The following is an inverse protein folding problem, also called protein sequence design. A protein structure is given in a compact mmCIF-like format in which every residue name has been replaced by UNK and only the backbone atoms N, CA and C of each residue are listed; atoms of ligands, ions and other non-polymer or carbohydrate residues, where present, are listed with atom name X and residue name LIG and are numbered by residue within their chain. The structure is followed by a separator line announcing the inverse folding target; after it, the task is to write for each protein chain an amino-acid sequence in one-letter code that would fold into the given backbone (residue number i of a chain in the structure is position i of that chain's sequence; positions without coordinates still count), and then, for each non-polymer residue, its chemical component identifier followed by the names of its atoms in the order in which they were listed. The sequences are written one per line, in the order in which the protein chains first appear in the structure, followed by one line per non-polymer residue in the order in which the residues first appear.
data_IF_063401382485
#
_entry.id   IF_063401382485
#
_cell.length_a   1.000
_cell.length_b   1.000
_cell.length_c   1.000
_cell.angle_alpha   90.00
_cell.angle_beta   90.00
_cell.angle_gamma   90.00
#
_symmetry.space_group_name_H-M   'P 1'
#
loop_
_entity.id
_entity.type
_entity.pdbx_description
1 polymer ?
#
# COMPACT_ATOMS: atom_id res chain seq x y z
N UNK A 1 52.34 -15.58 -42.01
CA UNK A 1 53.53 -15.88 -41.02
C UNK A 1 52.76 -16.14 -39.76
N UNK A 2 51.76 -17.32 -39.32
CA UNK A 2 52.89 -18.38 -39.05
C UNK A 2 53.55 -18.29 -38.13
N UNK A 3 53.56 -18.97 -37.32
CA UNK A 3 53.36 -20.63 -36.61
C UNK A 3 53.61 -20.63 -35.15
N UNK A 4 53.03 -21.78 -34.43
CA UNK A 4 53.44 -23.03 -33.78
C UNK A 4 53.68 -22.56 -32.37
N UNK A 5 54.13 -23.18 -30.91
CA UNK A 5 54.06 -24.92 -31.00
C UNK A 5 53.96 -25.04 -29.36
N UNK A 6 52.96 -25.77 -29.17
CA UNK A 6 52.94 -26.87 -27.47
C UNK A 6 53.57 -26.93 -26.15
N UNK A 7 52.95 -27.14 -25.72
CA UNK A 7 54.13 -28.45 -24.21
C UNK A 7 53.45 -28.18 -23.43
N UNK A 8 52.62 -29.90 -22.94
CA UNK A 8 52.98 -29.99 -21.82
C UNK A 8 54.16 -30.74 -21.27
N UNK A 9 54.16 -30.99 -19.33
CA UNK A 9 54.02 -32.05 -18.71
C UNK A 9 53.30 -32.42 -17.71
N UNK A 10 53.02 -33.98 -17.39
CA UNK A 10 52.82 -34.24 -15.83
C UNK A 10 53.97 -35.44 -15.48
N UNK A 11 54.06 -35.07 -14.15
CA UNK A 11 53.05 -36.66 -13.69
C UNK A 11 53.52 -36.56 -12.04
N UNK A 12 52.91 -37.95 -11.39
CA UNK A 12 52.31 -38.53 -11.06
C UNK A 12 52.36 -39.76 -9.82
N UNK A 13 51.74 -40.53 -9.53
CA UNK A 13 51.78 -41.93 -8.65
C UNK A 13 50.30 -41.65 -7.74
N UNK A 14 49.98 -42.87 -7.19
CA UNK A 14 49.90 -44.25 -7.22
C UNK A 14 49.00 -44.88 -6.82
N UNK A 15 48.26 -45.88 -7.66
CA UNK A 15 46.93 -46.92 -6.68
C UNK A 15 47.26 -48.08 -5.86
N UNK A 16 46.73 -49.57 -5.83
CA UNK A 16 45.64 -50.03 -6.54
C UNK A 16 44.64 -50.50 -6.49
N UNK A 17 43.29 -50.99 -6.72
CA UNK A 17 42.41 -51.78 -7.17
C UNK A 17 42.42 -53.24 -5.92
N UNK A 18 41.38 -53.68 -5.88
CA UNK A 18 40.42 -55.34 -6.58
C UNK A 18 39.37 -54.88 -6.26
N UNK A 19 38.76 -56.15 -7.25
CA UNK A 19 37.79 -56.59 -7.97
C UNK A 19 37.40 -58.09 -7.89
N UNK A 20 36.46 -58.78 -7.55
CA UNK A 20 36.53 -59.85 -8.05
C UNK A 20 34.95 -60.43 -7.53
N UNK A 21 34.45 -60.63 -8.42
CA UNK A 21 33.68 -61.88 -9.18
C UNK A 21 33.30 -63.32 -8.16
N UNK A 22 32.07 -64.01 -8.69
CA UNK A 22 31.85 -65.26 -8.86
C UNK A 22 31.13 -66.22 -7.60
N UNK A 23 29.78 -65.96 -8.71
CA UNK A 23 28.81 -67.34 -8.54
C UNK A 23 28.36 -68.49 -7.53
N UNK A 24 27.56 -69.15 -7.22
CA UNK A 24 27.08 -70.76 -6.98
C UNK A 24 26.78 -70.97 -5.77
N UNK A 25 25.61 -71.46 -5.71
CA UNK A 25 24.41 -72.10 -4.96
C UNK A 25 24.64 -73.23 -3.79
N UNK A 26 23.74 -73.57 -3.42
CA UNK A 26 22.09 -73.52 -3.76
C UNK A 26 21.15 -74.19 -2.41
N UNK A 27 20.25 -73.78 -2.22
CA UNK A 27 18.90 -74.38 -1.43
C UNK A 27 18.67 -75.28 -0.66
N UNK A 28 17.77 -74.78 0.64
CA UNK A 28 16.71 -75.03 0.76
C UNK A 28 15.50 -74.84 1.69
N UNK A 29 14.44 -75.55 0.58
CA UNK A 29 12.90 -75.35 0.92
C UNK A 29 12.53 -75.84 2.26
N UNK A 30 12.09 -75.37 3.01
CA UNK A 30 10.85 -75.72 4.36
C UNK A 30 9.50 -75.25 4.04
N UNK A 31 8.66 -75.79 3.65
CA UNK A 31 7.21 -74.91 3.30
C UNK A 31 6.56 -75.37 4.18
N UNK A 32 6.25 -74.60 5.57
CA UNK A 32 5.53 -74.59 6.22
C UNK A 32 4.11 -74.07 5.66
N UNK A 33 3.20 -74.98 6.51
CA UNK A 33 1.75 -74.53 5.34
C UNK A 33 1.45 -73.93 6.67
N UNK A 34 0.96 -72.80 6.96
CA UNK A 34 0.12 -71.90 8.26
C UNK A 34 -1.13 -71.66 7.29
N UNK A 35 -2.45 -72.06 8.25
CA UNK A 35 -3.65 -71.97 7.91
C UNK A 35 -4.05 -70.75 8.07
N UNK A 36 -4.95 -70.46 7.29
CA UNK A 36 -5.74 -69.24 6.95
C UNK A 36 -6.09 -68.29 8.53
N UNK A 37 -5.17 -67.20 8.45
CA UNK A 37 -6.11 -66.25 9.17
C UNK A 37 -6.88 -65.55 8.85
N UNK A 38 -8.08 -65.63 9.58
CA UNK A 38 -9.44 -64.87 8.69
C UNK A 38 -9.31 -63.20 9.76
N UNK A 39 -8.35 -62.27 9.27
CA UNK A 39 -8.36 -61.23 9.31
C UNK A 39 -9.72 -60.70 9.79
N UNK A 40 -9.87 -59.65 11.00
CA UNK A 40 -11.04 -58.79 11.41
C UNK A 40 -11.15 -58.35 10.39
N UNK A 41 -12.70 -57.31 10.26
CA UNK A 41 -12.81 -56.19 9.08
C UNK A 41 -12.26 -55.12 9.93
N UNK A 42 -11.24 -54.61 9.08
CA UNK A 42 -11.15 -53.41 8.98
C UNK A 42 -12.47 -52.28 8.94
N UNK A 43 -12.51 -51.67 10.17
CA UNK A 43 -13.60 -50.33 9.98
C UNK A 43 -13.28 -49.26 8.70
N UNK A 44 -13.95 -49.23 7.62
CA UNK A 44 -13.55 -48.22 6.89
C UNK A 44 -13.42 -46.38 7.14
N UNK A 45 -13.88 -46.44 8.14
CA UNK A 45 -13.82 -45.11 9.10
C UNK A 45 -12.59 -45.01 9.92
N UNK A 46 -11.92 -45.47 9.96
CA UNK A 46 -10.71 -45.25 10.36
C UNK A 46 -9.40 -44.74 9.26
N UNK A 47 -9.80 -44.76 7.89
CA UNK A 47 -8.90 -44.36 6.92
C UNK A 47 -8.95 -43.06 6.54
N UNK A 48 -10.41 -41.97 7.28
CA UNK A 48 -10.30 -40.68 6.43
C UNK A 48 -9.93 -39.75 7.35
N UNK A 49 -9.46 -40.15 8.51
CA UNK A 49 -8.92 -39.11 9.47
C UNK A 49 -7.17 -38.75 9.47
N UNK A 50 -6.69 -38.80 8.63
CA UNK A 50 -5.29 -38.38 9.13
C UNK A 50 -4.71 -37.09 9.05
N UNK A 51 -3.72 -37.22 10.50
CA UNK A 51 -3.45 -35.91 11.34
C UNK A 51 -3.40 -35.01 10.18
N UNK A 52 -3.00 -35.33 9.39
CA UNK A 52 -2.76 -33.75 8.38
C UNK A 52 -4.10 -33.39 8.30
N UNK A 53 -4.91 -33.83 7.64
CA UNK A 53 -6.48 -33.79 7.49
C UNK A 53 -7.21 -32.56 8.45
N UNK A 54 -7.00 -33.38 9.29
CA UNK A 54 -7.30 -32.36 11.30
C UNK A 54 -6.49 -31.16 11.35
N UNK A 55 -5.34 -30.95 10.92
CA UNK A 55 -4.29 -30.35 11.40
C UNK A 55 -4.87 -28.85 10.15
N UNK A 56 -5.67 -29.35 8.79
CA UNK A 56 -5.76 -28.39 7.53
C UNK A 56 -7.30 -28.15 8.39
N UNK A 57 -7.90 -28.88 8.46
CA UNK A 57 -9.59 -28.32 8.98
C UNK A 57 -9.12 -27.35 10.57
N UNK A 58 -8.75 -27.82 11.13
CA UNK A 58 -8.03 -26.57 12.11
C UNK A 58 -7.55 -25.53 11.66
N UNK A 59 -6.61 -24.99 10.79
CA UNK A 59 -6.13 -23.95 10.13
C UNK A 59 -7.21 -23.41 9.52
N UNK A 60 -7.92 -24.02 8.28
CA UNK A 60 -9.18 -23.33 8.16
C UNK A 60 -10.42 -22.89 9.24
N UNK A 61 -10.19 -23.77 9.98
CA UNK A 61 -11.60 -23.13 10.91
C UNK A 61 -10.83 -21.82 11.91
N UNK A 62 -9.42 -21.91 12.27
CA UNK A 62 -9.24 -20.44 13.07
C UNK A 62 -9.37 -19.07 11.99
N UNK A 63 -8.71 -19.35 10.38
CA UNK A 63 -8.69 -18.18 9.77
C UNK A 63 -10.08 -17.74 9.51
N UNK A 64 -11.36 -19.01 9.91
CA UNK A 64 -12.67 -18.34 9.87
C UNK A 64 -12.87 -18.05 10.95
N UNK A 65 -12.49 -18.41 12.07
CA UNK A 65 -13.64 -18.01 13.64
C UNK A 65 -12.73 -17.56 13.95
N UNK A 66 -11.26 -16.70 14.32
CA UNK A 66 -10.01 -16.10 15.00
C UNK A 66 -10.97 -14.43 14.27
N UNK A 67 -10.78 -13.95 12.95
CA UNK A 67 -11.37 -12.68 12.40
C UNK A 67 -13.12 -12.62 13.84
N UNK A 68 -13.67 -13.25 13.94
CA UNK A 68 -14.89 -13.20 14.34
C UNK A 68 -15.08 -13.43 15.82
N UNK A 69 -13.68 -13.56 16.24
CA UNK A 69 -13.78 -13.92 17.60
C UNK A 69 -13.68 -12.57 18.39
N UNK A 70 -14.06 -12.36 19.51
CA UNK A 70 -13.93 -11.45 20.41
C UNK A 70 -12.10 -10.37 20.48
N UNK A 71 -11.45 -11.62 19.94
CA UNK A 71 -10.20 -11.66 19.94
C UNK A 71 -9.81 -10.98 18.63
N UNK A 72 -10.19 -11.64 17.74
CA UNK A 72 -10.43 -11.25 16.45
C UNK A 72 -10.63 -9.19 16.00
N UNK A 73 -12.01 -9.30 16.95
CA UNK A 73 -12.36 -7.80 16.65
C UNK A 73 -11.47 -6.55 17.42
N UNK A 74 -10.73 -7.17 18.76
CA UNK A 74 -10.08 -6.52 19.80
C UNK A 74 -8.38 -6.34 18.92
N UNK A 75 -8.00 -6.96 17.76
CA UNK A 75 -6.95 -7.27 16.51
C UNK A 75 -7.12 -6.51 15.41
N UNK A 76 -8.64 -5.90 14.99
CA UNK A 76 -9.29 -5.37 14.13
C UNK A 76 -8.94 -4.07 14.01
N UNK A 77 -7.78 -3.63 13.29
CA UNK A 77 -7.91 -2.36 13.15
C UNK A 77 -8.93 -1.05 12.99
N UNK A 78 -9.16 -0.49 13.84
CA UNK A 78 -10.07 0.33 14.33
C UNK A 78 -10.14 1.26 12.11
N UNK A 79 -11.16 0.72 12.23
CA UNK A 79 -11.56 1.65 10.76
C UNK A 79 -11.60 2.82 10.74
N UNK A 80 -11.04 3.22 9.87
CA UNK A 80 -10.62 5.17 9.82
C UNK A 80 -11.76 5.67 9.90
N UNK A 81 -11.81 6.61 10.59
CA UNK A 81 -13.60 7.73 10.43
C UNK A 81 -13.64 8.20 8.91
N UNK A 82 -15.11 7.87 8.85
CA UNK A 82 -14.98 7.76 7.26
C UNK A 82 -15.67 9.58 7.05
N UNK A 83 -15.30 9.69 6.17
CA UNK A 83 -15.52 11.11 5.37
C UNK A 83 -16.36 11.38 4.60
N UNK A 84 -17.75 11.53 4.81
CA UNK A 84 -19.38 11.12 3.85
C UNK A 84 -19.14 12.29 3.29
N UNK A 85 -18.11 12.11 1.89
CA UNK A 85 -18.12 12.81 0.91
C UNK A 85 -19.90 13.07 0.21
N UNK A 86 -20.59 12.26 -0.35
CA UNK A 86 -21.84 12.56 -0.41
C UNK A 86 -22.68 13.78 -0.02
N UNK A 87 -22.41 13.81 1.29
CA UNK A 87 -22.87 15.30 2.00
C UNK A 87 -22.35 16.53 1.76
N UNK A 88 -21.71 16.70 1.03
CA UNK A 88 -20.47 17.79 0.53
C UNK A 88 -21.19 18.27 -0.20
N UNK A 89 -21.71 19.93 0.19
CA UNK A 89 -22.66 21.17 -0.93
C UNK A 89 -21.54 22.38 -0.79
N UNK A 90 -21.69 23.01 -1.78
CA UNK A 90 -21.04 24.21 -2.05
C UNK A 90 -21.45 25.51 -0.67
N UNK A 91 -20.92 26.19 -0.56
CA UNK A 91 -21.28 26.79 0.97
C UNK A 91 -21.36 26.57 2.06
N UNK A 92 -21.49 25.01 2.50
CA UNK A 92 -21.43 24.51 3.49
C UNK A 92 -19.92 24.48 4.50
N UNK A 93 -20.36 24.16 5.82
CA UNK A 93 -19.14 23.64 6.45
C UNK A 93 -19.01 21.99 6.74
N UNK A 94 -17.99 21.33 6.67
CA UNK A 94 -17.88 19.84 6.83
C UNK A 94 -16.52 19.40 7.82
N UNK A 95 -16.50 18.10 8.60
CA UNK A 95 -15.43 17.75 8.38
C UNK A 95 -15.18 16.82 7.47
N UNK A 96 -13.82 16.43 7.47
CA UNK A 96 -12.90 15.75 6.92
C UNK A 96 -11.98 15.01 6.95
N UNK A 97 -11.27 13.72 6.98
CA UNK A 97 -10.41 13.04 7.77
C UNK A 97 -9.25 13.03 6.10
N UNK A 98 -8.13 13.21 5.92
CA UNK A 98 -7.09 13.79 5.00
C UNK A 98 -6.04 12.27 5.32
N UNK A 99 -5.55 11.56 4.66
CA UNK A 99 -4.29 11.06 4.89
C UNK A 99 -3.17 11.20 4.07
N UNK A 100 -2.18 12.08 4.72
CA UNK A 100 -1.34 13.28 4.53
C UNK A 100 0.26 12.42 4.42
N UNK A 101 1.20 12.10 3.66
CA UNK A 101 2.76 12.38 4.40
C UNK A 101 3.38 13.91 4.10
N UNK A 102 4.57 13.68 4.99
CA UNK A 102 5.00 15.60 4.90
C UNK A 102 5.73 15.81 3.47
N UNK A 103 6.18 14.80 2.52
CA UNK A 103 6.35 14.90 1.24
C UNK A 103 5.46 14.93 0.18
N UNK A 104 4.32 14.90 0.50
CA UNK A 104 3.21 15.77 -0.09
C UNK A 104 2.89 17.36 -0.73
N UNK A 105 3.58 17.95 0.62
CA UNK A 105 3.59 19.45 0.23
C UNK A 105 4.57 19.84 -1.18
N UNK A 106 5.95 18.99 -1.59
CA UNK A 106 6.20 19.37 -2.72
C UNK A 106 5.62 18.70 -3.86
N UNK A 107 4.90 17.35 -3.53
CA UNK A 107 4.31 16.19 -4.72
C UNK A 107 3.60 16.62 -4.89
N UNK A 108 2.00 17.04 -4.62
CA UNK A 108 0.86 16.82 -5.08
C UNK A 108 0.63 18.41 -5.68
N UNK A 109 -0.34 18.54 -6.88
CA UNK A 109 -0.07 19.29 -7.46
C UNK A 109 -1.56 19.20 -8.45
N UNK A 110 -2.57 20.29 -8.54
CA UNK A 110 -3.64 20.45 -9.83
C UNK A 110 -3.34 21.05 -10.88
N UNK A 111 -4.01 21.32 -11.94
CA UNK A 111 -3.69 22.23 -12.82
C UNK A 111 -5.38 22.16 -13.40
N UNK A 112 -5.72 23.47 -13.33
CA UNK A 112 -6.88 24.31 -14.17
C UNK A 112 -6.87 25.29 -14.12
N UNK A 113 -7.90 26.10 -15.39
CA UNK A 113 -7.67 27.31 -15.61
C UNK A 113 -7.90 28.52 -14.88
N UNK A 114 -9.17 28.09 -13.79
CA UNK A 114 -9.64 28.80 -13.37
C UNK A 114 -9.42 28.91 -11.48
N UNK A 115 -9.77 30.05 -11.09
CA UNK A 115 -9.02 30.32 -9.82
C UNK A 115 -10.80 29.96 -8.50
N UNK A 116 -10.29 29.89 -7.88
CA UNK A 116 -11.69 29.94 -6.19
C UNK A 116 -11.50 30.96 -5.54
N UNK A 117 -11.78 32.07 -5.70
CA UNK A 117 -11.71 33.31 -4.79
C UNK A 117 -10.17 34.06 -5.18
N UNK A 118 -9.08 33.36 -4.06
CA UNK A 118 -7.77 33.78 -4.26
C UNK A 118 -7.03 32.75 -3.92
N UNK A 119 -7.77 31.44 -4.79
CA UNK A 119 -7.06 29.82 -4.58
C UNK A 119 -7.26 29.30 -6.02
N UNK A 120 -5.96 28.98 -6.54
CA UNK A 120 -5.89 28.48 -7.33
C UNK A 120 -4.62 27.18 -7.40
N UNK A 121 -4.92 26.28 -8.96
CA UNK A 121 -3.58 25.34 -9.19
C UNK A 121 -2.51 26.09 -9.29
N UNK A 122 -1.63 25.11 -8.46
CA UNK A 122 -0.12 25.25 -9.18
C UNK A 122 0.06 25.32 -10.70
N UNK A 123 -0.73 25.30 -11.38
CA UNK A 123 -0.37 25.41 -12.84
C UNK A 123 -2.05 26.04 -13.63
N UNK A 124 -2.06 26.74 -14.46
CA UNK A 124 -3.28 26.91 -15.27
C UNK A 124 -3.52 25.77 -16.54
N UNK A 125 -2.62 25.18 -16.65
CA UNK A 125 -2.27 23.90 -17.36
C UNK A 125 -1.45 23.00 -17.23
N UNK A 126 -1.56 21.80 -17.96
CA UNK A 126 -0.29 20.27 -17.47
C UNK A 126 1.05 20.71 -17.45
N UNK A 127 1.32 22.29 -18.18
CA UNK A 127 2.80 22.17 -18.50
C UNK A 127 2.94 23.52 -17.94
N UNK A 128 2.14 24.76 -17.56
CA UNK A 128 2.21 25.61 -17.78
C UNK A 128 2.02 26.29 -16.28
N UNK A 129 3.19 26.83 -15.10
CA UNK A 129 2.72 27.50 -14.29
C UNK A 129 1.48 28.34 -14.07
N UNK A 130 1.23 28.15 -12.70
CA UNK A 130 0.10 29.37 -12.76
C UNK A 130 1.06 30.95 -12.54
N UNK A 131 0.61 32.32 -13.08
CA UNK A 131 1.32 33.36 -13.64
C UNK A 131 1.01 33.80 -11.81
N UNK A 132 2.63 34.03 -11.76
CA UNK A 132 2.80 35.43 -10.64
C UNK A 132 3.30 36.23 -11.16
N UNK A 133 2.85 36.95 -10.19
CA UNK A 133 3.25 38.66 -10.69
C UNK A 133 4.95 39.06 -10.13
N UNK A 134 5.80 39.70 -10.70
CA UNK A 134 7.13 40.16 -10.19
C UNK A 134 7.48 40.02 -8.94
N UNK A 135 6.71 40.58 -8.54
CA UNK A 135 7.12 41.23 -7.24
C UNK A 135 5.63 40.57 -5.82
N UNK A 136 5.22 39.54 -6.15
CA UNK A 136 4.42 38.56 -5.13
C UNK A 136 5.02 38.26 -4.16
N UNK A 137 4.87 38.63 -2.86
CA UNK A 137 5.91 37.60 -2.23
C UNK A 137 5.51 36.05 -2.11
N UNK A 138 6.87 35.16 -2.15
CA UNK A 138 6.64 33.89 -2.30
C UNK A 138 5.92 33.46 -1.31
N UNK A 139 4.75 32.29 -1.42
CA UNK A 139 3.83 31.17 -1.10
C UNK A 139 4.77 30.02 -0.54
N UNK A 140 5.45 30.42 0.38
CA UNK A 140 6.47 29.27 1.31
C UNK A 140 5.29 28.30 2.00
N UNK A 141 4.56 28.53 2.76
CA UNK A 141 3.26 27.63 3.25
C UNK A 141 1.86 27.24 2.39
N UNK A 142 2.46 27.43 1.24
CA UNK A 142 1.09 27.15 0.13
C UNK A 142 -0.63 27.78 0.58
N UNK A 143 -0.48 28.48 1.39
CA UNK A 143 -1.97 28.99 1.76
C UNK A 143 -2.91 29.23 0.89
N UNK A 144 -2.55 29.64 -0.44
CA UNK A 144 -3.29 29.84 -1.67
C UNK A 144 -2.89 29.33 -2.82
N UNK A 145 -2.22 28.20 -2.55
CA UNK A 145 -2.27 26.88 -3.69
C UNK A 145 -3.43 25.60 -3.13
N UNK A 146 -3.81 25.54 -4.07
CA UNK A 146 -4.56 24.23 -4.29
C UNK A 146 -4.29 22.92 -4.57
N UNK A 147 -4.16 22.04 -3.78
CA UNK A 147 -3.57 20.56 -3.50
C UNK A 147 -4.44 19.54 -3.32
N UNK A 148 -4.31 18.56 -4.54
CA UNK A 148 -5.06 17.20 -4.74
C UNK A 148 -4.93 16.07 -3.06
N UNK A 149 -5.99 16.01 -2.28
CA UNK A 149 -6.24 15.04 -0.82
C UNK A 149 -7.00 13.77 -1.50
N UNK A 150 -6.50 12.62 -0.88
CA UNK A 150 -7.23 11.77 -0.35
C UNK A 150 -7.59 11.53 1.14
N UNK A 151 -9.11 11.48 1.35
CA UNK A 151 -9.93 11.61 2.35
C UNK A 151 -9.38 9.90 2.51
N UNK A 152 -9.73 9.48 3.89
CA UNK A 152 -9.64 8.14 4.91
C UNK A 152 -10.56 6.84 3.96
N UNK A 153 -11.71 7.30 3.52
CA UNK A 153 -12.53 6.50 2.65
C UNK A 153 -11.98 6.71 0.98
N UNK A 154 -10.90 7.52 0.76
CA UNK A 154 -10.30 7.17 -0.71
C UNK A 154 -11.28 8.72 -1.90
N UNK A 155 -12.09 9.21 -1.14
CA UNK A 155 -12.64 10.33 -1.90
C UNK A 155 -11.75 11.31 -2.51
N UNK A 156 -11.66 12.47 -3.16
CA UNK A 156 -11.24 13.23 -3.78
C UNK A 156 -11.63 14.50 -3.30
N UNK A 157 -10.58 15.17 -2.59
CA UNK A 157 -10.88 16.11 -2.05
C UNK A 157 -9.55 17.46 -2.63
N UNK A 158 -10.17 18.57 -3.05
CA UNK A 158 -8.85 19.62 -3.38
C UNK A 158 -8.62 20.85 -2.34
N UNK A 159 -7.56 21.07 -1.63
CA UNK A 159 -7.57 21.96 -0.46
C UNK A 159 -6.61 22.77 -0.85
N UNK A 160 -6.60 24.34 0.06
CA UNK A 160 -5.73 25.68 -0.48
C UNK A 160 -5.02 25.27 0.88
N UNK A 161 -4.19 25.80 1.70
CA UNK A 161 -3.53 26.41 3.05
C UNK A 161 -3.47 25.02 3.86
N UNK A 162 -3.41 23.74 3.35
CA UNK A 162 -3.33 22.51 4.47
C UNK A 162 -2.19 23.19 5.26
N UNK A 163 -1.13 22.77 4.62
CA UNK A 163 0.08 23.24 4.88
C UNK A 163 0.49 24.95 5.51
N UNK A 164 -0.58 26.13 6.10
CA UNK A 164 -0.50 26.66 6.84
C UNK A 164 -1.68 26.29 8.30
N UNK A 165 -1.65 25.25 7.89
CA UNK A 165 -2.58 25.14 9.56
C UNK A 165 -1.19 24.63 10.36
N UNK A 166 -1.62 25.22 11.83
CA UNK A 166 -0.47 24.84 13.33
C UNK A 166 -0.09 23.83 12.58
N UNK A 167 -0.51 22.73 13.43
CA UNK A 167 -0.36 21.53 13.91
C UNK A 167 0.26 20.80 12.54
N UNK A 168 -0.28 20.71 11.38
CA UNK A 168 0.17 20.66 10.20
C UNK A 168 1.90 21.33 9.90
N UNK A 169 2.24 22.72 9.90
CA UNK A 169 3.09 22.95 9.88
C UNK A 169 3.90 23.01 10.91
N UNK A 170 3.98 22.77 11.95
CA UNK A 170 4.93 22.04 13.05
C UNK A 170 5.18 20.34 12.53
N UNK A 171 4.34 19.92 12.19
CA UNK A 171 4.83 18.79 11.91
C UNK A 171 5.66 18.28 10.44
N UNK A 172 5.54 19.21 9.49
CA UNK A 172 5.90 19.90 8.18
C UNK A 172 7.68 20.20 8.62
N UNK A 173 7.67 20.88 9.02
CA UNK A 173 9.44 21.73 10.31
C UNK A 173 10.24 20.63 10.79
N UNK A 174 9.41 19.93 11.56
CA UNK A 174 9.70 18.53 12.59
C UNK A 174 10.23 17.89 11.81
N UNK A 175 9.58 17.33 10.35
CA UNK A 175 9.91 16.38 9.50
C UNK A 175 10.00 16.35 7.90
N UNK A 176 11.35 17.19 7.67
CA UNK A 176 10.97 18.38 6.44
C UNK A 176 11.60 17.27 4.68
N UNK A 177 10.62 17.48 4.21
CA UNK A 177 10.40 16.37 2.68
C UNK A 177 11.76 16.05 2.10
N UNK A 178 13.04 16.70 2.40
CA UNK A 178 14.50 16.67 1.72
C UNK A 178 14.90 15.66 2.78
N UNK A 179 14.30 15.79 3.82
CA UNK A 179 15.36 15.17 4.95
C UNK A 179 15.02 13.66 5.23
N UNK A 180 14.21 13.18 4.76
CA UNK A 180 14.15 11.46 5.03
C UNK A 180 13.65 11.52 3.97
N UNK A 181 14.01 9.78 3.49
CA UNK A 181 12.92 9.21 2.80
C UNK A 181 11.81 8.74 2.27
N UNK A 182 11.26 8.80 1.06
CA UNK A 182 9.77 8.89 1.20
C UNK A 182 9.17 7.70 2.20
N UNK A 183 9.89 6.05 1.97
CA UNK A 183 9.27 5.45 2.48
C UNK A 183 9.76 4.94 4.23
N UNK A 184 10.20 6.20 4.74
CA UNK A 184 10.28 6.41 5.94
C UNK A 184 9.66 7.09 6.81
N UNK A 185 8.67 8.28 5.85
CA UNK A 185 8.29 9.16 6.15
C UNK A 185 6.44 8.34 6.90
N UNK A 186 6.24 8.86 7.99
CA UNK A 186 5.10 8.33 8.12
C UNK A 186 3.48 8.77 7.76
N UNK A 187 2.65 7.98 7.52
CA UNK A 187 1.41 8.08 7.34
C UNK A 187 0.38 8.53 8.15
N UNK A 188 -0.08 10.07 8.61
CA UNK A 188 -0.60 10.46 9.39
C UNK A 188 -2.37 10.64 8.52
N UNK A 189 -3.16 11.31 9.65
CA UNK A 189 -4.05 11.31 9.32
C UNK A 189 -4.77 12.68 9.74
N UNK A 190 -5.26 13.88 9.34
CA UNK A 190 -5.60 14.73 9.69
C UNK A 190 -6.40 15.03 9.60
N UNK A 191 -7.69 15.57 10.32
CA UNK A 191 -9.06 15.59 10.81
C UNK A 191 -9.27 17.46 10.67
N UNK A 192 -9.86 17.70 9.29
CA UNK A 192 -9.99 19.24 9.06
C UNK A 192 -11.53 19.87 9.36
N UNK A 193 -11.77 20.59 9.79
CA UNK A 193 -13.36 21.69 9.65
C UNK A 193 -12.43 22.55 8.52
N UNK A 194 -13.83 22.18 7.11
CA UNK A 194 -13.48 22.86 6.24
C UNK A 194 -14.56 23.69 5.86
N UNK A 195 -14.52 24.23 5.15
CA UNK A 195 -15.62 25.49 4.15
C UNK A 195 -15.57 24.91 2.60
N UNK A 196 -16.42 24.59 2.20
CA UNK A 196 -16.42 24.05 0.85
C UNK A 196 -17.02 25.16 -0.21
N UNK A 197 -15.82 25.57 -1.02
CA UNK A 197 -16.04 26.57 -2.20
C UNK A 197 -16.74 26.69 -2.86
N UNK A 198 -16.10 25.71 -3.96
CA UNK A 198 -16.78 25.14 -5.45
C UNK A 198 -16.28 24.02 -5.86
N UNK A 199 -16.35 23.61 -6.47
CA UNK A 199 -16.59 22.02 -7.12
C UNK A 199 -16.31 22.29 -8.97
N UNK A 200 -14.98 21.61 -9.11
CA UNK A 200 -15.05 21.53 -10.58
C UNK A 200 -14.68 19.94 -10.96
N UNK A 201 -15.37 20.25 -12.34
CA UNK A 201 -15.75 18.67 -12.85
C UNK A 201 -13.99 18.35 -13.84
N UNK A 202 -13.78 17.33 -13.36
CA UNK A 202 -12.33 16.73 -13.90
C UNK A 202 -11.10 17.30 -13.45
N UNK A 203 -10.88 18.02 -12.92
CA UNK A 203 -9.43 18.58 -12.43
C UNK A 203 -8.34 17.66 -12.96
N UNK A 204 -7.67 18.36 -13.52
CA UNK A 204 -6.03 17.25 -14.22
C UNK A 204 -5.29 17.40 -12.61
N UNK A 205 -4.91 16.28 -11.81
CA UNK A 205 -4.13 16.22 -10.82
C UNK A 205 -2.73 15.26 -11.12
N UNK A 206 -1.89 15.60 -10.20
CA UNK A 206 -0.33 14.73 -10.38
C UNK A 206 -0.31 14.43 -9.07
N UNK A 207 0.34 13.21 -8.45
CA UNK A 207 0.19 12.93 -7.41
C UNK A 207 2.00 12.55 -6.94
N UNK A 208 3.14 13.38 -8.35
CA UNK A 208 3.78 13.27 -7.62
C UNK A 208 4.72 13.98 -8.46
N UNK A 209 6.02 14.88 -8.97
CA UNK A 209 6.69 15.27 -9.61
C UNK A 209 7.07 13.88 -10.77
N UNK A 210 6.81 14.42 -12.23
CA UNK A 210 7.19 13.53 -12.75
C UNK A 210 5.98 12.41 -13.44
N UNK A 211 4.94 12.56 -12.74
CA UNK A 211 4.18 11.71 -12.91
C UNK A 211 2.87 12.44 -13.74
N UNK A 212 2.27 11.65 -14.48
CA UNK A 212 1.43 11.94 -16.20
C UNK A 212 0.34 12.55 -14.98
N UNK A 213 -0.44 14.01 -15.78
CA UNK A 213 -1.48 14.21 -15.39
C UNK A 213 -2.91 12.92 -15.67
N UNK A 214 -3.20 13.37 -14.93
CA UNK A 214 -4.78 13.02 -14.70
C UNK A 214 -5.86 13.25 -14.50
N UNK A 215 -7.45 13.26 -15.52
CA UNK A 215 -8.55 13.56 -14.83
C UNK A 215 -8.98 12.89 -13.73
N UNK A 216 -9.15 13.78 -12.33
CA UNK A 216 -9.89 13.18 -11.41
C UNK A 216 -10.72 13.76 -10.84
N UNK A 217 -11.55 12.66 -9.95
CA UNK A 217 -13.15 13.51 -9.25
C UNK A 217 -13.70 12.46 -8.47
N UNK A 218 -14.76 12.59 -8.03
CA UNK A 218 -15.63 11.66 -6.87
C UNK A 218 -16.66 11.41 -7.93
N UNK A 219 -17.68 10.24 -7.78
CA UNK A 219 -18.67 9.82 -8.80
C UNK A 219 -18.54 8.57 -9.46
N UNK A 220 -19.80 8.30 -9.45
CA UNK A 220 -20.23 6.26 -9.97
C UNK A 220 -19.57 6.52 -11.04
N UNK A 221 -19.97 5.44 -11.66
CA UNK A 221 -19.78 4.72 -12.85
C UNK A 221 -21.01 5.75 -14.09
N UNK A 222 -20.26 6.17 -14.78
CA UNK A 222 -21.51 6.67 -15.41
C UNK A 222 -21.99 8.30 -15.16
N UNK A 223 -21.55 8.63 -14.21
CA UNK A 223 -21.79 10.31 -13.75
C UNK A 223 -20.45 11.40 -14.11
N UNK A 224 -20.63 12.77 -14.14
CA UNK A 224 -19.19 13.45 -14.27
C UNK A 224 -18.30 13.66 -13.28
N UNK A 225 -17.37 13.42 -13.33
CA UNK A 225 -16.46 13.31 -12.09
C UNK A 225 -16.08 14.49 -11.42
N UNK A 226 -16.35 14.86 -9.91
CA UNK A 226 -16.33 15.96 -9.49
C UNK A 226 -15.23 16.02 -8.15
N UNK A 227 -14.49 17.23 -8.34
CA UNK A 227 -13.57 17.51 -7.49
C UNK A 227 -14.21 18.63 -6.23
N UNK A 228 -14.68 18.26 -4.97
CA UNK A 228 -15.06 19.52 -4.46
C UNK A 228 -13.62 20.31 -3.85
N UNK A 229 -13.61 21.88 -3.76
CA UNK A 229 -12.61 22.36 -3.80
C UNK A 229 -13.01 23.17 -2.13
N UNK A 230 -12.06 22.83 -1.05
CA UNK A 230 -12.25 23.43 0.15
C UNK A 230 -11.19 24.32 0.78
N UNK A 231 -11.60 25.08 1.86
CA UNK A 231 -10.61 25.50 2.43
C UNK A 231 -10.54 25.01 4.12
N UNK A 232 -9.87 24.84 4.89
CA UNK A 232 -9.24 24.60 5.69
C UNK A 232 -9.59 25.54 7.12
N UNK A 233 -10.79 25.47 7.73
CA UNK A 233 -10.90 26.52 8.56
C UNK A 233 -10.01 26.47 10.47
N UNK A 234 -10.13 25.00 10.71
CA UNK A 234 -8.56 24.69 11.58
C UNK A 234 -8.37 22.64 11.46
N UNK A 235 -7.46 22.88 11.44
CA UNK A 235 -7.16 21.00 11.15
C UNK A 235 -6.57 20.79 12.70
N UNK A 236 -6.18 19.29 13.31
CA UNK A 236 -5.95 18.56 13.98
C UNK A 236 -5.38 17.30 13.11
N UNK A 237 -4.03 16.77 13.75
CA UNK A 237 -3.35 15.51 13.67
C UNK A 237 -3.84 14.61 14.41
N UNK A 238 -4.76 13.64 14.18
CA UNK A 238 -5.02 12.60 14.46
C UNK A 238 -3.92 11.79 15.02
N UNK A 239 -3.41 11.33 15.84
CA UNK A 239 -2.52 10.89 16.89
C UNK A 239 -2.99 9.02 16.96
N UNK A 240 -2.37 8.39 15.96
CA UNK A 240 -2.63 6.68 16.48
C UNK A 240 -1.63 6.76 17.52
N UNK A 241 -2.67 6.33 18.77
CA UNK A 241 -2.01 5.87 20.13
C UNK A 241 -1.41 4.75 19.34
N UNK A 242 0.20 4.42 19.59
CA UNK A 242 1.07 3.39 19.73
C UNK A 242 0.45 2.26 20.50
N UNK A 243 -0.12 1.52 20.54
CA UNK A 243 -0.56 0.45 20.95
C UNK A 243 1.27 0.37 21.52
N UNK A 244 1.63 0.48 22.82
CA UNK A 244 2.44 0.14 23.39
C UNK A 244 2.62 -1.31 23.43
#
# INVERSE_FOLDING_TARGET
MASDLQGSPTPASEAPKRESSGDSKPRTKKRVARAGNKRPPVNPWDQVLSGRLVVVAMLFAAMVFIPLSPLGMMLAKKAPTPTHSKDWKVGAEGTVHLTVITADYNKLACAHGESVGNYHCAFDGQKKPWPTAAEAPHDDNKKQIIQPYRTTDGSLILLAGLWAQPEVATRLHNEPPHAVTEKKLARFVVECRVKFLAEWEAPLVRWAPGQAWAPQGNGDEGQPKRAPIAEPLDCQILERKRSS
#
